data_IF_932034866998
#
_entry.id   IF_932034866998
#
_cell.length_a   1.000
_cell.length_b   1.000
_cell.length_c   1.000
_cell.angle_alpha   90.00
_cell.angle_beta   90.00
_cell.angle_gamma   90.00
#
_symmetry.space_group_name_H-M   'P 1'
#
loop_
_entity.id
_entity.type
_entity.pdbx_description
1 polymer ?
#
# COMPACT_ATOMS: atom_id res chain seq x y z
N UNK A 1 -46.59 -14.15 1.71
CA UNK A 1 -46.42 -15.26 0.91
C UNK A 1 -44.39 -15.53 0.98
N UNK A 2 -44.91 -17.04 1.88
CA UNK A 2 -43.59 -17.87 1.92
C UNK A 2 -42.87 -17.88 0.53
N UNK A 3 -42.11 -17.37 0.44
CA UNK A 3 -41.09 -17.64 -0.94
C UNK A 3 -40.24 -18.85 -0.17
N UNK A 4 -40.79 -20.09 -1.15
CA UNK A 4 -39.92 -21.68 -1.23
C UNK A 4 -39.08 -20.89 -2.06
N UNK A 5 -37.68 -20.84 -0.84
CA UNK A 5 -35.91 -20.32 -2.06
C UNK A 5 -35.94 -22.20 -2.45
N UNK A 6 -36.08 -22.46 -3.89
CA UNK A 6 -35.53 -23.43 -4.27
C UNK A 6 -34.13 -23.81 -3.94
N UNK A 7 -34.07 -24.99 -3.58
CA UNK A 7 -32.61 -25.52 -3.00
C UNK A 7 -31.56 -25.49 -4.04
N UNK A 8 -30.69 -24.51 -4.12
CA UNK A 8 -29.18 -24.33 -5.41
C UNK A 8 -28.92 -25.56 -4.85
N UNK A 9 -29.43 -27.01 -5.91
CA UNK A 9 -28.69 -28.13 -6.06
C UNK A 9 -28.00 -27.99 -7.04
N UNK A 10 -27.17 -29.47 -7.05
CA UNK A 10 -25.85 -29.38 -7.79
C UNK A 10 -26.55 -29.58 -9.52
N UNK A 11 -27.63 -29.81 -9.58
CA UNK A 11 -28.17 -30.13 -11.29
C UNK A 11 -28.42 -28.97 -11.79
N UNK A 12 -29.06 -27.64 -10.81
CA UNK A 12 -29.35 -27.04 -11.21
C UNK A 12 -28.26 -25.93 -11.44
N UNK A 13 -27.12 -25.89 -10.52
CA UNK A 13 -26.06 -25.22 -10.63
C UNK A 13 -25.11 -25.15 -11.99
N UNK A 14 -25.07 -26.93 -12.27
CA UNK A 14 -24.20 -27.43 -13.29
C UNK A 14 -25.02 -26.78 -14.72
N UNK A 15 -26.43 -26.59 -14.72
CA UNK A 15 -27.15 -26.34 -16.02
C UNK A 15 -27.14 -24.62 -16.03
N UNK A 16 -26.91 -23.99 -15.27
CA UNK A 16 -27.76 -22.88 -15.30
C UNK A 16 -25.69 -22.22 -15.34
N UNK A 17 -24.82 -22.65 -14.65
CA UNK A 17 -23.29 -21.99 -14.51
C UNK A 17 -22.71 -22.93 -16.29
N UNK A 18 -23.09 -24.00 -16.45
CA UNK A 18 -22.06 -25.00 -17.29
C UNK A 18 -22.66 -24.52 -18.85
N UNK A 19 -24.48 -25.08 -18.75
CA UNK A 19 -24.65 -25.50 -20.45
C UNK A 19 -25.28 -23.56 -20.54
N UNK A 20 -25.99 -22.96 -19.55
CA UNK A 20 -27.03 -21.77 -20.03
C UNK A 20 -25.22 -20.30 -19.98
N UNK A 21 -24.15 -20.96 -19.72
CA UNK A 21 -22.67 -20.10 -19.39
C UNK A 21 -23.22 -18.70 -18.38
N UNK A 22 -24.02 -19.01 -17.72
CA UNK A 22 -24.22 -17.41 -16.57
C UNK A 22 -23.40 -17.61 -15.59
N UNK A 23 -23.22 -16.36 -15.33
CA UNK A 23 -22.09 -15.94 -14.63
C UNK A 23 -22.75 -16.31 -12.87
N UNK A 24 -21.60 -16.00 -11.74
CA UNK A 24 -22.02 -16.24 -10.51
C UNK A 24 -23.29 -15.40 -10.18
N UNK A 25 -22.88 -13.82 -10.53
CA UNK A 25 -23.57 -13.18 -10.19
C UNK A 25 -25.20 -12.91 -11.07
N UNK A 26 -24.94 -13.47 -11.79
CA UNK A 26 -26.76 -13.75 -12.81
C UNK A 26 -27.59 -14.47 -12.06
N UNK A 27 -26.50 -15.86 -11.82
CA UNK A 27 -26.98 -16.81 -10.95
C UNK A 27 -27.53 -16.63 -9.26
N UNK A 28 -26.50 -15.52 -8.55
CA UNK A 28 -27.05 -14.96 -7.86
C UNK A 28 -28.22 -14.12 -7.58
N UNK A 29 -28.59 -13.34 -8.38
CA UNK A 29 -29.00 -12.61 -8.74
C UNK A 29 -31.11 -13.08 -8.84
N UNK A 30 -30.75 -14.73 -9.34
CA UNK A 30 -32.09 -15.23 -9.74
C UNK A 30 -32.46 -16.07 -8.46
N UNK A 31 -31.87 -16.33 -7.53
CA UNK A 31 -31.69 -17.06 -6.69
C UNK A 31 -31.99 -16.09 -5.42
N UNK A 32 -31.59 -14.97 -5.35
CA UNK A 32 -31.43 -13.85 -4.37
C UNK A 32 -30.54 -14.15 -3.66
N UNK A 33 -28.95 -14.97 -3.48
CA UNK A 33 -28.33 -14.59 -2.72
C UNK A 33 -26.98 -14.27 -2.94
N UNK A 34 -25.95 -13.81 -1.94
CA UNK A 34 -25.12 -13.68 -2.66
C UNK A 34 -23.94 -14.39 -3.68
N UNK A 35 -22.88 -13.46 -4.75
CA UNK A 35 -21.92 -14.06 -5.30
C UNK A 35 -21.11 -15.16 -5.16
N UNK A 36 -20.97 -14.51 -3.83
CA UNK A 36 -19.56 -15.66 -3.11
C UNK A 36 -20.30 -17.01 -3.27
N UNK A 37 -21.41 -17.20 -2.45
CA UNK A 37 -22.51 -18.30 -2.09
C UNK A 37 -22.48 -19.06 -3.36
N UNK A 38 -22.41 -18.37 -4.15
CA UNK A 38 -22.83 -19.46 -5.73
C UNK A 38 -21.31 -19.94 -5.84
N UNK A 39 -20.21 -19.27 -6.02
CA UNK A 39 -18.71 -20.00 -6.05
C UNK A 39 -18.43 -20.48 -4.88
N UNK A 40 -18.65 -20.98 -4.16
CA UNK A 40 -18.66 -21.51 -2.58
C UNK A 40 -19.32 -22.99 -3.04
N UNK A 41 -20.33 -22.86 -3.75
CA UNK A 41 -21.29 -23.99 -3.98
C UNK A 41 -20.77 -24.57 -5.27
N UNK A 42 -20.35 -24.20 -6.25
CA UNK A 42 -19.38 -25.01 -7.61
C UNK A 42 -18.49 -25.15 -6.82
N UNK A 43 -17.60 -24.65 -5.81
CA UNK A 43 -16.35 -25.69 -5.54
C UNK A 43 -16.94 -26.87 -4.59
N UNK A 44 -17.99 -26.67 -3.64
CA UNK A 44 -18.02 -27.84 -3.12
C UNK A 44 -19.26 -28.95 -3.71
N UNK A 45 -19.30 -29.01 -5.18
CA UNK A 45 -20.46 -29.55 -5.85
C UNK A 45 -19.08 -29.76 -6.94
N UNK A 46 -17.73 -30.17 -6.51
CA UNK A 46 -16.54 -30.09 -7.51
C UNK A 46 -16.99 -29.82 -9.03
N UNK A 47 -17.48 -28.84 -9.57
CA UNK A 47 -18.16 -28.39 -11.06
C UNK A 47 -17.04 -27.47 -11.52
N UNK A 48 -16.20 -27.59 -12.78
CA UNK A 48 -15.18 -26.99 -12.95
C UNK A 48 -15.70 -25.18 -13.51
N UNK A 49 -14.84 -24.36 -12.53
CA UNK A 49 -14.99 -23.28 -12.57
C UNK A 49 -13.72 -22.42 -14.04
N UNK A 50 -14.63 -21.90 -14.40
CA UNK A 50 -13.99 -21.14 -15.95
C UNK A 50 -13.09 -20.25 -15.41
N UNK A 51 -11.76 -19.97 -16.16
CA UNK A 51 -10.68 -18.84 -16.30
C UNK A 51 -11.00 -17.58 -16.67
N UNK A 52 -10.16 -16.57 -16.20
CA UNK A 52 -10.81 -15.55 -16.71
C UNK A 52 -11.01 -15.19 -18.29
N UNK A 53 -9.66 -15.98 -18.56
CA UNK A 53 -9.72 -15.88 -20.46
C UNK A 53 -11.28 -16.37 -21.27
N UNK A 54 -11.91 -17.52 -20.14
CA UNK A 54 -12.84 -17.99 -20.80
C UNK A 54 -14.13 -16.96 -20.08
N UNK A 55 -13.93 -16.75 -19.31
CA UNK A 55 -15.40 -15.39 -18.79
C UNK A 55 -14.97 -14.10 -19.47
N UNK A 56 -13.90 -14.00 -19.83
CA UNK A 56 -14.08 -12.58 -21.08
C UNK A 56 -14.38 -13.24 -22.59
N UNK A 57 -14.39 -14.40 -23.07
CA UNK A 57 -14.37 -14.48 -24.51
C UNK A 57 -15.67 -13.65 -24.67
N UNK A 58 -16.06 -13.07 -25.52
CA UNK A 58 -16.76 -11.85 -26.04
C UNK A 58 -17.59 -10.72 -25.17
N UNK A 59 -16.54 -10.53 -24.38
CA UNK A 59 -16.33 -9.06 -23.66
C UNK A 59 -15.47 -7.98 -24.25
N UNK A 60 -15.94 -7.03 -25.26
CA UNK A 60 -15.02 -5.96 -25.38
C UNK A 60 -14.38 -5.52 -24.30
N UNK A 61 -13.27 -5.07 -24.59
CA UNK A 61 -12.14 -4.99 -24.17
C UNK A 61 -12.59 -3.31 -23.72
N UNK A 62 -12.64 -2.83 -22.66
CA UNK A 62 -12.87 -1.55 -21.87
C UNK A 62 -12.10 0.07 -23.04
N UNK A 63 -10.74 -0.50 -23.77
CA UNK A 63 -10.34 0.30 -24.52
C UNK A 63 -10.57 0.04 -25.95
N UNK A 64 -11.01 -1.16 -26.46
CA UNK A 64 -11.46 -1.33 -27.86
C UNK A 64 -12.25 -0.54 -28.30
N UNK A 65 -11.97 0.93 -29.06
CA UNK A 65 -13.28 1.36 -29.76
C UNK A 65 -12.90 2.92 -29.40
N UNK A 66 -12.01 2.94 -28.04
CA UNK A 66 -12.15 4.56 -27.78
C UNK A 66 -11.08 5.36 -28.38
N UNK A 67 -11.73 6.36 -29.10
CA UNK A 67 -10.47 7.26 -29.73
C UNK A 67 -9.48 7.67 -28.52
N UNK A 68 -8.46 8.08 -28.80
CA UNK A 68 -7.64 8.37 -27.97
C UNK A 68 -6.70 7.47 -27.21
N UNK A 69 -7.33 6.74 -26.74
CA UNK A 69 -6.61 5.30 -25.96
C UNK A 69 -5.19 4.56 -26.85
N UNK A 70 -3.83 4.39 -26.48
CA UNK A 70 -2.91 4.41 -27.26
C UNK A 70 -2.84 2.89 -27.48
N UNK A 71 -3.81 2.09 -28.78
CA UNK A 71 -3.32 0.60 -28.77
C UNK A 71 -2.19 0.45 -29.50
N UNK A 72 -1.30 -0.52 -28.89
CA UNK A 72 0.12 -0.90 -29.30
C UNK A 72 -0.22 -1.66 -31.15
N UNK A 73 0.42 -1.73 -31.64
CA UNK A 73 0.52 -2.15 -33.44
C UNK A 73 0.75 -3.59 -33.28
N UNK A 74 0.23 -4.65 -33.85
CA UNK A 74 0.68 -6.18 -33.76
C UNK A 74 2.63 -6.00 -33.62
N UNK A 75 3.12 -5.40 -34.40
CA UNK A 75 4.42 -5.64 -34.57
C UNK A 75 5.18 -5.26 -33.18
N UNK A 76 4.28 -4.10 -32.57
CA UNK A 76 5.00 -3.46 -30.66
C UNK A 76 4.28 -4.61 -29.85
N UNK A 77 3.32 -5.53 -30.19
CA UNK A 77 2.88 -6.52 -29.41
C UNK A 77 3.91 -7.55 -29.42
N UNK A 78 4.19 -7.92 -30.33
CA UNK A 78 5.01 -8.80 -30.94
C UNK A 78 6.44 -8.83 -30.41
N UNK A 79 6.99 -7.48 -30.22
CA UNK A 79 8.16 -7.09 -29.84
C UNK A 79 8.08 -7.06 -28.04
N UNK A 80 7.19 -6.82 -27.58
CA UNK A 80 7.10 -6.53 -26.26
C UNK A 80 7.10 -8.23 -25.81
N UNK A 81 6.19 -9.13 -26.48
CA UNK A 81 6.36 -10.39 -26.48
C UNK A 81 7.75 -11.26 -26.34
N UNK A 82 8.06 -10.85 -27.22
CA UNK A 82 9.71 -11.52 -27.49
C UNK A 82 10.53 -10.70 -26.54
N UNK A 83 10.34 -9.32 -26.15
CA UNK A 83 11.39 -9.20 -24.93
C UNK A 83 10.94 -9.47 -23.33
N UNK A 84 9.45 -9.96 -23.23
CA UNK A 84 9.39 -10.83 -22.36
C UNK A 84 9.77 -12.19 -22.01
N UNK A 85 10.29 -13.00 -23.70
CA UNK A 85 10.25 -14.06 -23.33
C UNK A 85 11.81 -14.43 -22.85
N UNK A 86 12.82 -13.25 -23.96
CA UNK A 86 14.25 -13.15 -23.40
C UNK A 86 14.55 -12.25 -22.04
N UNK A 87 13.29 -12.11 -21.19
CA UNK A 87 13.81 -11.47 -20.00
C UNK A 87 14.19 -12.10 -18.93
N UNK A 88 14.70 -13.49 -19.08
CA UNK A 88 15.82 -14.30 -18.48
C UNK A 88 16.65 -13.76 -17.95
N UNK A 89 17.29 -12.98 -19.04
CA UNK A 89 18.28 -11.42 -18.48
C UNK A 89 18.40 -10.42 -18.17
N UNK A 90 16.76 -10.03 -17.63
CA UNK A 90 16.71 -8.60 -17.45
C UNK A 90 15.81 -8.33 -16.57
N UNK A 91 15.40 -9.37 -15.29
CA UNK A 91 15.30 -9.00 -14.37
C UNK A 91 16.62 -8.40 -13.47
N UNK A 92 15.85 -7.32 -12.21
CA UNK A 92 17.46 -6.72 -11.57
C UNK A 92 18.20 -7.54 -10.91
N UNK A 93 17.70 -8.68 -11.24
CA UNK A 93 18.12 -9.85 -9.90
C UNK A 93 17.83 -11.45 -10.62
N UNK A 94 18.96 -11.89 -11.04
CA UNK A 94 18.84 -13.55 -11.53
C UNK A 94 19.01 -14.57 -10.74
N UNK A 95 17.64 -15.41 -10.73
CA UNK A 95 17.75 -16.49 -10.21
C UNK A 95 18.97 -17.18 -10.06
N UNK A 96 19.46 -17.20 -8.52
CA UNK A 96 20.49 -17.93 -8.58
C UNK A 96 22.00 -17.11 -8.02
N UNK A 97 21.74 -15.38 -8.12
CA UNK A 97 22.67 -14.50 -8.00
C UNK A 97 23.07 -14.58 -6.28
N UNK A 98 23.89 -14.87 -5.93
CA UNK A 98 24.71 -14.79 -4.46
C UNK A 98 25.17 -13.04 -4.60
N UNK A 99 24.58 -12.87 -3.31
CA UNK A 99 24.95 -11.31 -2.82
C UNK A 99 25.86 -11.82 -2.46
N UNK A 100 26.31 -12.46 -2.23
CA UNK A 100 27.87 -12.29 -1.10
C UNK A 100 28.92 -12.41 -2.54
N UNK A 101 30.11 -11.50 -2.41
CA UNK A 101 31.29 -11.66 -3.01
C UNK A 101 32.51 -12.31 -2.02
N UNK A 102 33.47 -13.15 -3.06
CA UNK A 102 34.27 -13.57 -2.55
C UNK A 102 35.20 -12.57 -1.67
N UNK A 103 35.80 -12.71 -0.48
CA UNK A 103 36.59 -12.19 0.76
C UNK A 103 37.96 -11.07 -0.61
N UNK A 104 38.41 -11.93 -1.34
CA UNK A 104 39.26 -12.37 -2.33
C UNK A 104 38.76 -10.68 -3.53
N UNK A 105 37.35 -10.86 -4.31
CA UNK A 105 36.60 -10.11 -4.84
C UNK A 105 36.20 -8.44 -4.20
N UNK A 106 36.14 -8.75 -2.58
CA UNK A 106 35.71 -7.57 -1.68
C UNK A 106 37.09 -6.87 -1.93
N UNK A 107 38.26 -7.89 -1.42
CA UNK A 107 39.65 -7.00 -1.30
C UNK A 107 39.89 -6.67 -2.44
N UNK A 108 39.68 -6.97 -3.98
CA UNK A 108 40.12 -6.03 -5.37
C UNK A 108 39.14 -4.61 -5.25
N UNK A 109 37.80 -4.68 -5.03
CA UNK A 109 37.37 -3.77 -5.21
C UNK A 109 37.82 -2.63 -3.81
N UNK A 110 37.94 -2.91 -2.86
CA UNK A 110 38.25 -1.85 -1.63
C UNK A 110 39.65 -1.52 -1.65
N UNK A 111 40.61 -2.15 -2.95
CA UNK A 111 42.13 -1.65 -3.51
C UNK A 111 42.00 -0.42 -4.51
N UNK A 112 40.80 -0.54 -5.44
CA UNK A 112 40.47 -0.26 -6.66
C UNK A 112 39.85 1.19 -6.30
N UNK A 113 39.07 1.00 -5.08
CA UNK A 113 37.78 2.33 -4.54
C UNK A 113 39.31 2.82 -3.47
N UNK A 114 40.29 2.28 -3.24
CA UNK A 114 40.96 3.16 -2.30
C UNK A 114 42.09 4.44 -2.96
N UNK A 115 41.47 5.90 -2.33
CA UNK A 115 42.46 6.98 -2.91
C UNK A 115 41.64 7.55 -4.28
N UNK A 116 40.69 7.18 -5.03
CA UNK A 116 39.36 7.15 -5.80
C UNK A 116 38.54 8.68 -4.98
N UNK A 117 39.09 9.98 -5.62
CA UNK A 117 38.51 11.01 -4.93
C UNK A 117 37.83 11.28 -6.33
N UNK A 118 36.30 11.06 -6.51
CA UNK A 118 35.68 11.62 -7.70
C UNK A 118 35.09 12.48 -7.91
N UNK A 119 36.21 13.74 -9.01
CA UNK A 119 35.86 14.63 -9.35
C UNK A 119 34.51 15.04 -10.47
N UNK A 120 33.71 15.16 -10.04
CA UNK A 120 32.38 14.86 -11.10
C UNK A 120 33.04 15.26 -12.35
N UNK A 121 32.33 14.80 -13.31
CA UNK A 121 32.04 14.94 -15.24
C UNK A 121 31.17 16.09 -15.06
N UNK A 122 31.09 16.71 -15.95
CA UNK A 122 30.73 18.05 -16.12
C UNK A 122 29.56 17.69 -16.68
N UNK A 123 28.32 18.17 -16.45
CA UNK A 123 27.13 17.95 -17.20
C UNK A 123 26.73 18.24 -18.81
N UNK A 124 26.81 17.16 -19.20
CA UNK A 124 26.77 17.22 -20.99
C UNK A 124 25.94 18.27 -21.96
N UNK A 125 24.88 18.87 -20.68
CA UNK A 125 23.54 20.10 -21.24
C UNK A 125 23.91 21.24 -20.81
N UNK A 126 24.65 21.49 -19.43
CA UNK A 126 24.81 22.84 -18.82
C UNK A 126 26.35 23.18 -18.45
N UNK A 127 27.72 22.31 -18.72
CA UNK A 127 28.73 22.42 -19.03
C UNK A 127 29.20 22.30 -17.69
N UNK A 128 28.57 23.21 -16.28
CA UNK A 128 29.27 22.88 -14.98
C UNK A 128 29.40 21.48 -14.67
N UNK A 129 30.57 21.48 -13.60
CA UNK A 129 30.50 20.45 -12.68
C UNK A 129 29.45 20.66 -11.32
N UNK A 130 28.45 19.33 -11.55
CA UNK A 130 27.73 19.90 -10.17
C UNK A 130 28.42 18.45 -9.48
N UNK A 131 28.32 19.65 -8.30
CA UNK A 131 28.99 18.99 -6.98
C UNK A 131 28.48 17.93 -6.34
N UNK A 132 28.88 16.77 -6.10
CA UNK A 132 28.02 15.54 -5.49
C UNK A 132 26.76 16.19 -5.02
N UNK A 133 25.96 15.53 -5.28
CA UNK A 133 24.77 14.97 -3.82
C UNK A 133 26.03 13.98 -3.24
N UNK A 134 26.86 14.67 -2.59
CA UNK A 134 27.41 14.09 -1.01
C UNK A 134 26.21 13.47 -0.95
N UNK A 135 26.20 12.11 -0.73
CA UNK A 135 25.17 11.22 0.62
C UNK A 135 25.77 11.92 1.89
N UNK A 136 25.70 13.12 2.12
CA UNK A 136 25.93 13.73 3.56
C UNK A 136 24.67 13.17 3.70
N UNK A 137 24.27 12.37 4.84
CA UNK A 137 23.76 11.86 5.32
C UNK A 137 22.94 12.84 6.29
N UNK A 138 22.72 13.84 6.22
CA UNK A 138 22.36 15.01 6.60
C UNK A 138 21.39 15.63 5.82
N UNK A 139 21.18 15.45 4.42
CA UNK A 139 19.87 15.76 3.57
C UNK A 139 18.66 14.93 4.05
N UNK A 140 18.49 14.60 5.19
CA UNK A 140 17.57 14.51 6.24
C UNK A 140 16.65 16.38 6.09
N UNK A 141 15.94 16.22 5.59
CA UNK A 141 15.37 17.83 5.18
C UNK A 141 14.92 18.27 6.32
N UNK A 142 15.72 19.30 6.83
CA UNK A 142 15.40 19.84 8.09
C UNK A 142 13.85 20.05 8.46
N UNK A 143 13.58 19.96 9.52
CA UNK A 143 11.67 20.08 9.41
C UNK A 143 11.27 21.28 8.97
N UNK A 144 11.81 22.36 9.18
CA UNK A 144 11.43 23.64 7.92
C UNK A 144 11.48 23.41 6.71
N UNK A 145 12.50 22.95 6.37
CA UNK A 145 12.49 22.34 4.69
C UNK A 145 10.76 21.87 4.24
N UNK A 146 10.63 20.72 5.13
CA UNK A 146 9.92 19.43 5.14
C UNK A 146 8.49 20.39 4.91
N UNK A 147 8.25 21.26 6.17
CA UNK A 147 7.25 22.04 6.56
C UNK A 147 7.11 23.60 5.02
N UNK A 148 7.83 23.84 4.49
CA UNK A 148 8.04 24.80 3.35
C UNK A 148 7.46 23.86 2.17
N UNK A 149 8.05 22.56 1.89
CA UNK A 149 7.16 21.94 0.71
C UNK A 149 5.70 21.09 0.55
N UNK A 150 5.63 20.90 2.23
CA UNK A 150 4.25 20.33 2.65
C UNK A 150 3.39 21.16 2.40
N UNK A 151 3.73 22.75 3.15
CA UNK A 151 3.06 23.98 2.70
C UNK A 151 2.79 24.39 1.32
N UNK A 152 3.36 24.37 -0.02
CA UNK A 152 3.72 24.68 -0.89
C UNK A 152 2.54 23.61 -2.06
N UNK A 153 2.18 22.17 -1.40
CA UNK A 153 1.45 21.27 -2.47
C UNK A 153 0.16 20.64 -1.38
N UNK A 154 -0.41 21.37 -0.28
CA UNK A 154 -1.94 21.56 0.33
C UNK A 154 -2.41 22.70 -0.10
N UNK A 155 -3.88 22.58 -0.14
CA UNK A 155 -5.19 23.23 -0.30
C UNK A 155 -5.05 23.65 -1.85
N UNK A 156 -5.05 25.33 -1.82
CA UNK A 156 -5.29 25.31 -3.31
C UNK A 156 -4.10 25.68 -4.23
N UNK A 157 -2.72 25.67 -3.91
CA UNK A 157 -2.11 25.49 -4.15
C UNK A 157 -1.84 24.17 -5.43
N UNK A 158 -2.26 22.81 -4.51
CA UNK A 158 -2.33 21.96 -5.76
C UNK A 158 -3.01 21.62 -6.63
N UNK A 159 -2.75 21.35 -8.18
CA UNK A 159 -3.78 21.77 -9.07
C UNK A 159 -4.95 20.19 -9.07
N UNK A 160 -4.37 19.17 -8.31
CA UNK A 160 -5.60 18.52 -7.88
C UNK A 160 -6.72 18.88 -6.83
N UNK A 161 -6.79 19.47 -6.62
CA UNK A 161 -7.62 20.30 -5.15
C UNK A 161 -9.23 20.71 -5.48
N UNK A 162 -10.07 20.04 -5.04
CA UNK A 162 -11.12 20.04 -4.81
C UNK A 162 -11.99 20.62 -4.17
N UNK A 163 -11.81 21.82 -3.87
CA UNK A 163 -11.79 23.08 -2.74
C UNK A 163 -12.52 22.47 -1.42
N UNK A 164 -11.54 21.52 -0.49
CA UNK A 164 -11.23 20.79 0.62
C UNK A 164 -12.35 19.88 1.09
N UNK A 165 -12.24 18.98 0.14
CA UNK A 165 -13.71 18.21 0.65
C UNK A 165 -13.07 16.97 1.52
N UNK A 166 -11.94 16.81 1.86
CA UNK A 166 -11.48 15.89 2.53
C UNK A 166 -11.54 16.52 4.77
N UNK A 167 -12.01 16.18 5.37
CA UNK A 167 -12.46 16.19 6.57
C UNK A 167 -11.18 16.81 7.16
N UNK A 168 -11.32 17.68 8.02
CA UNK A 168 -9.87 18.56 8.75
C UNK A 168 -9.48 17.44 9.58
N UNK A 169 -10.31 16.23 10.60
CA UNK A 169 -9.27 15.34 11.28
C UNK A 169 -8.33 14.55 10.58
N UNK A 170 -8.77 14.50 9.01
CA UNK A 170 -7.96 13.55 8.38
C UNK A 170 -6.63 14.53 7.62
N UNK A 171 -7.25 15.50 7.28
CA UNK A 171 -6.21 16.90 7.11
C UNK A 171 -4.87 16.62 8.38
N UNK A 172 -5.39 16.87 9.86
CA UNK A 172 -4.45 17.11 10.56
C UNK A 172 -4.00 15.21 10.75
N UNK A 173 -4.19 14.33 10.57
CA UNK A 173 -3.64 12.86 10.68
C UNK A 173 -2.64 12.84 9.62
N UNK A 174 -2.67 13.68 8.85
CA UNK A 174 -2.01 13.57 7.11
C UNK A 174 -0.75 14.99 7.60
N UNK A 175 -0.93 15.65 8.40
CA UNK A 175 0.20 16.19 8.74
C UNK A 175 1.52 16.54 9.13
N UNK A 176 1.79 16.90 8.71
CA UNK A 176 3.70 16.95 9.01
C UNK A 176 3.69 17.13 10.23
N UNK A 177 3.26 17.22 11.14
CA UNK A 177 3.25 17.83 12.50
C UNK A 177 2.78 16.14 13.26
N UNK A 178 1.73 15.82 12.51
CA UNK A 178 1.24 14.36 12.98
C UNK A 178 2.49 13.29 13.12
N UNK A 179 3.19 13.29 11.50
CA UNK A 179 4.17 12.40 11.23
C UNK A 179 5.29 12.45 12.07
N UNK A 180 5.85 13.79 12.80
CA UNK A 180 6.91 13.70 13.58
C UNK A 180 6.47 13.89 15.60
N UNK A 181 5.04 14.17 15.44
CA UNK A 181 4.50 13.43 16.89
C UNK A 181 4.69 12.37 16.94
N UNK A 182 4.08 11.07 16.33
CA UNK A 182 4.36 9.82 15.93
C UNK A 182 6.12 9.35 15.92
N UNK A 183 6.96 10.09 15.35
CA UNK A 183 8.28 9.61 15.35
C UNK A 183 8.84 9.94 16.85
N UNK A 184 8.28 11.18 17.17
CA UNK A 184 8.84 11.47 18.74
C UNK A 184 8.37 10.43 19.61
N UNK A 185 6.84 10.04 19.61
CA UNK A 185 6.78 9.03 20.61
C UNK A 185 7.34 7.71 20.04
N UNK A 186 7.89 7.27 19.15
CA UNK A 186 7.83 6.15 18.80
C UNK A 186 9.74 5.96 19.29
N UNK A 187 10.18 7.06 19.25
CA UNK A 187 11.94 7.36 19.60
C UNK A 187 11.51 7.15 21.11
N UNK A 188 10.91 7.90 21.86
CA UNK A 188 10.85 8.07 23.88
C UNK A 188 10.48 6.36 24.07
N UNK A 189 9.51 5.93 23.26
CA UNK A 189 9.06 4.23 23.85
C UNK A 189 10.30 3.42 23.04
N UNK A 190 11.33 4.07 22.57
CA UNK A 190 11.99 2.54 21.99
C UNK A 190 11.94 1.87 21.56
N UNK A 191 10.72 2.55 20.33
CA UNK A 191 9.86 1.61 19.36
C UNK A 191 9.33 -0.02 20.42
N UNK A 192 8.84 0.37 20.91
CA UNK A 192 8.27 -0.36 22.22
C UNK A 192 7.12 -0.70 22.54
N UNK A 193 6.20 -2.10 22.62
CA UNK A 193 4.79 -1.74 22.78
C UNK A 193 4.87 -1.53 24.37
N UNK A 194 4.43 -0.31 25.28
CA UNK A 194 4.53 -0.17 26.87
C UNK A 194 4.19 -0.65 27.71
N UNK A 195 2.91 -1.96 27.12
CA UNK A 195 2.31 -2.80 27.74
C UNK A 195 2.73 -4.22 27.94
N UNK A 196 3.81 -4.50 27.13
CA UNK A 196 4.05 -6.10 26.68
C UNK A 196 5.34 -6.08 26.38
N UNK A 197 6.22 -4.80 25.65
CA UNK A 197 7.60 -5.06 25.58
C UNK A 197 7.90 -5.54 24.06
N UNK A 198 6.77 -5.60 23.38
CA UNK A 198 7.11 -6.25 21.98
C UNK A 198 7.65 -5.42 20.68
N UNK A 199 8.05 -5.12 19.99
CA UNK A 199 8.81 -4.38 19.26
C UNK A 199 7.89 -5.14 17.42
N UNK A 200 6.92 -6.03 17.26
CA UNK A 200 6.36 -6.05 16.46
C UNK A 200 4.70 -5.37 16.33
N UNK A 201 4.12 -5.17 15.26
CA UNK A 201 2.85 -4.61 14.58
C UNK A 201 2.46 -3.31 15.91
N UNK A 202 3.41 -2.39 16.07
CA UNK A 202 2.83 -1.14 16.82
C UNK A 202 2.54 -0.44 15.93
N UNK A 203 1.84 0.71 17.10
CA UNK A 203 0.71 2.12 17.00
C UNK A 203 1.62 2.76 17.54
N UNK A 204 0.60 3.95 17.55
CA UNK A 204 1.21 4.69 18.12
C UNK A 204 -0.62 5.65 18.55
N UNK A 205 -0.76 5.46 19.81
CA UNK A 205 -1.90 5.88 20.66
C UNK A 205 -2.03 6.60 21.37
N UNK A 206 -3.06 7.36 21.39
CA UNK A 206 -3.58 9.01 22.02
C UNK A 206 -3.91 7.88 23.04
N UNK A 207 -3.53 8.70 24.15
CA UNK A 207 -4.36 8.46 25.54
C UNK A 207 -5.52 9.32 25.95
N UNK A 208 -5.18 10.93 25.47
CA UNK A 208 -6.55 11.53 25.94
C UNK A 208 -7.14 11.63 24.17
N UNK A 209 -8.80 11.56 24.19
CA UNK A 209 -9.14 11.13 22.77
C UNK A 209 -8.66 12.52 21.65
N UNK A 210 -7.94 11.88 20.56
CA UNK A 210 -7.76 12.62 19.30
C UNK A 210 -8.71 13.92 18.88
N UNK A 211 -10.32 13.22 18.92
CA UNK A 211 -10.98 14.34 18.54
C UNK A 211 -11.67 15.19 19.96
N UNK A 212 -11.62 15.34 20.97
CA UNK A 212 -12.05 15.98 22.42
C UNK A 212 -11.26 16.62 22.79
N UNK A 213 -9.85 16.47 22.80
CA UNK A 213 -8.52 17.37 23.21
C UNK A 213 -7.78 17.75 21.92
N UNK A 214 -8.47 18.99 21.01
CA UNK A 214 -7.16 19.49 20.20
C UNK A 214 -5.83 20.03 20.54
N UNK A 215 -5.53 20.32 22.08
CA UNK A 215 -4.79 20.77 22.80
C UNK A 215 -3.48 19.55 22.56
N UNK A 216 -4.37 18.62 22.76
CA UNK A 216 -3.41 17.22 23.01
C UNK A 216 -2.44 16.66 22.13
N UNK A 217 -3.53 17.14 20.77
CA UNK A 217 -3.13 16.09 20.01
C UNK A 217 -1.61 16.09 19.70
N UNK A 218 -0.79 16.64 19.52
CA UNK A 218 0.72 16.87 19.38
C UNK A 218 1.65 16.62 20.53
N UNK A 219 1.51 16.76 22.10
CA UNK A 219 1.82 16.32 23.33
C UNK A 219 2.56 15.06 23.01
N UNK A 220 3.87 14.79 23.11
CA UNK A 220 4.52 13.45 23.09
C UNK A 220 3.62 12.88 24.26
N UNK A 221 3.86 13.31 25.37
CA UNK A 221 3.12 12.69 27.11
C UNK A 221 2.02 12.83 26.64
N UNK A 222 1.05 12.40 25.67
CA UNK A 222 -0.02 12.40 25.14
C UNK A 222 -0.24 10.78 24.63
N UNK A 223 0.63 10.37 23.99
CA UNK A 223 1.02 9.16 23.21
C UNK A 223 1.86 8.18 23.98
N UNK A 224 1.16 7.43 23.40
CA UNK A 224 2.13 5.82 23.80
C UNK A 224 2.44 4.61 22.75
N UNK A 225 3.13 3.91 22.35
CA UNK A 225 2.92 3.11 21.70
C UNK A 225 3.17 1.98 21.99
N UNK A 226 1.42 1.08 21.54
CA UNK A 226 1.39 -0.30 21.63
C UNK A 226 1.11 -1.08 20.12
N UNK A 227 1.25 -1.97 20.59
CA UNK A 227 1.13 -3.27 19.65
C UNK A 227 -0.38 -3.48 19.25
N UNK A 228 -0.49 -3.89 18.18
CA UNK A 228 -2.05 -3.96 17.66
C UNK A 228 -2.72 -4.71 18.79
N UNK A 229 -2.81 -5.53 19.14
CA UNK A 229 -3.47 -6.78 20.25
C UNK A 229 -3.60 -5.37 21.41
N UNK A 230 -2.80 -4.91 21.72
CA UNK A 230 -2.84 -4.04 23.04
C UNK A 230 -3.75 -2.87 23.05
N UNK A 231 -3.48 -2.05 21.58
CA UNK A 231 -4.10 -1.45 20.80
C UNK A 231 -5.63 -1.37 21.07
N UNK A 232 -6.13 -2.71 20.06
CA UNK A 232 -7.64 -3.12 20.12
C UNK A 232 -8.05 -3.27 21.67
N UNK A 233 -7.04 -3.93 22.44
CA UNK A 233 -7.62 -3.92 23.72
C UNK A 233 -8.12 -2.71 24.90
N UNK A 234 -7.58 -1.83 24.61
CA UNK A 234 -7.62 -0.28 25.01
C UNK A 234 -9.30 0.49 24.18
N UNK A 235 -9.05 -0.06 22.81
CA UNK A 235 -10.30 0.85 22.04
C UNK A 235 -11.64 -0.22 22.58
N UNK A 236 -11.39 -1.43 22.95
CA UNK A 236 -12.46 -2.29 23.27
C UNK A 236 -12.78 -2.73 24.85
N UNK A 237 -11.97 -2.45 25.90
CA UNK A 237 -12.12 -2.19 26.99
C UNK A 237 -12.78 -0.99 27.73
N UNK A 238 -12.24 0.30 26.68
CA UNK A 238 -13.14 1.39 26.78
C UNK A 238 -14.34 1.61 25.68
N UNK A 239 -14.90 0.31 25.68
CA UNK A 239 -16.05 0.60 24.73
C UNK A 239 -17.17 2.16 24.58
N UNK A 240 -17.31 2.70 23.71
CA UNK A 240 -18.02 3.79 23.50
C UNK A 240 -17.89 4.57 25.20
N UNK A 241 -17.27 4.50 26.29
CA UNK A 241 -17.11 5.33 27.51
C UNK A 241 -16.00 6.34 27.73
N UNK A 242 -16.64 7.28 27.90
CA UNK A 242 -15.81 8.78 27.98
C UNK A 242 -14.96 8.35 29.74
N UNK A 243 -13.99 8.75 30.04
CA UNK A 243 -13.42 8.78 31.36
C UNK A 243 -11.80 8.02 31.48
N UNK A 244 -10.96 8.53 31.55
CA UNK A 244 -10.06 9.39 32.73
C UNK A 244 -10.04 8.82 34.01
N UNK A 245 -9.37 7.66 33.89
CA UNK A 245 -9.01 7.74 35.46
C UNK A 245 -8.12 6.00 35.67
N UNK A 246 -7.22 6.41 34.79
CA UNK A 246 -6.24 5.38 35.34
C UNK A 246 -4.57 5.16 35.08
N UNK A 247 -4.23 6.52 35.01
CA UNK A 247 -2.70 6.81 35.64
C UNK A 247 -2.45 7.79 36.98
N UNK A 248 -2.61 6.87 38.12
CA UNK A 248 -2.27 7.72 39.32
C UNK A 248 -0.92 6.92 39.86
N UNK A 249 0.38 7.11 39.78
CA UNK A 249 1.36 6.60 40.48
C UNK A 249 2.50 7.75 40.57
#
# INVERSE_FOLDING_TARGET
>A
MKFTMTPLDKIILHKRYIKERNSCAQIAKEFNVNPTTIHRKLIKYKIPTRTISEANLGRMVWNKGKIGLYTPSEETRKKMSISSQNSENNGRFKKGHKTEHSKEVIEKIVQKTKGHKYNGKPCSKCGNIHKNMTADNNTSSSWEVRKKISDKLKGANNGAWKGGITPQIELIRDSLEYKQWRINVFKRDHYSCQMRGTHKMLQAHHMQVFSKYPESRFNIDNGQILCEKCHKVIHTKNGDKIESSFYSY
#
